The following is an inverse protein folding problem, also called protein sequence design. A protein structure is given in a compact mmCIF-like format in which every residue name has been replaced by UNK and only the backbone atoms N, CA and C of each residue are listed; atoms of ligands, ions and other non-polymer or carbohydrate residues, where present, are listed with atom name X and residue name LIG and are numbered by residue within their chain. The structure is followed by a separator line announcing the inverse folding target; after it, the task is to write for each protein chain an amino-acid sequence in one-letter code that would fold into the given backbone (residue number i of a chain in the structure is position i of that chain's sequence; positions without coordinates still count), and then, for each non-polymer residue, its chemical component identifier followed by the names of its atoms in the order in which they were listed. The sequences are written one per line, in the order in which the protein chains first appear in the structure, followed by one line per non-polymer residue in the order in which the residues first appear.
data_IF_278942300098
#
_entry.id   IF_278942300098
#
_cell.length_a   1.000
_cell.length_b   1.000
_cell.length_c   1.000
_cell.angle_alpha   90.00
_cell.angle_beta   90.00
_cell.angle_gamma   90.00
#
_symmetry.space_group_name_H-M   'P 1'
#
loop_
_entity.id
_entity.type
_entity.pdbx_description
1 polymer ?
#
# COMPACT_ATOMS: atom_id res chain seq x y z
N UNK A 1 -25.52 3.02 -22.12
CA UNK A 1 -24.68 1.62 -21.26
C UNK A 1 -24.71 0.49 -22.67
N UNK A 2 -22.82 0.84 -22.87
CA UNK A 2 -21.90 0.14 -23.09
C UNK A 2 -21.46 -0.49 -21.36
N UNK A 3 -21.23 -1.67 -20.94
CA UNK A 3 -20.57 -2.28 -20.17
C UNK A 3 -18.68 -1.54 -20.74
N UNK A 4 -18.17 -0.96 -19.73
CA UNK A 4 -16.91 -0.44 -19.92
C UNK A 4 -16.43 -2.27 -19.60
N UNK A 5 -15.48 -2.74 -20.27
CA UNK A 5 -14.95 -4.13 -20.71
C UNK A 5 -14.54 -4.06 -19.25
N UNK A 6 -14.85 -5.75 -18.74
CA UNK A 6 -14.18 -6.09 -17.60
C UNK A 6 -12.52 -6.10 -17.89
N UNK A 7 -11.67 -5.81 -16.86
CA UNK A 7 -10.27 -5.55 -17.33
C UNK A 7 -9.51 -7.27 -17.36
N UNK A 8 -9.03 -6.61 -18.69
CA UNK A 8 -8.58 -8.34 -18.78
C UNK A 8 -7.75 -8.73 -18.02
N UNK A 9 -7.45 -10.04 -17.56
CA UNK A 9 -6.73 -10.62 -16.44
C UNK A 9 -5.39 -10.31 -16.17
N UNK A 10 -4.62 -9.89 -17.20
CA UNK A 10 -2.98 -10.42 -17.06
C UNK A 10 -2.30 -9.07 -17.89
N UNK A 11 -2.63 -7.72 -18.59
CA UNK A 11 -1.84 -6.98 -18.48
C UNK A 11 -1.03 -5.78 -17.47
N UNK A 12 0.33 -6.17 -17.23
CA UNK A 12 0.88 -5.48 -16.09
C UNK A 12 0.48 -4.50 -15.50
N UNK A 13 0.02 -4.54 -14.77
CA UNK A 13 -0.93 -3.33 -13.96
C UNK A 13 0.56 -2.89 -13.10
N UNK A 14 1.65 -2.07 -12.89
CA UNK A 14 1.58 -1.24 -11.92
C UNK A 14 1.35 -0.01 -11.49
N UNK A 15 0.04 -0.57 -10.59
CA UNK A 15 -0.76 0.45 -9.63
C UNK A 15 -0.29 -0.37 -8.19
N UNK A 16 -0.41 0.43 -7.46
CA UNK A 16 -0.32 -0.03 -5.78
C UNK A 16 -1.83 -0.09 -5.28
N UNK A 17 -2.58 -1.13 -5.87
CA UNK A 17 -3.96 -1.32 -5.36
C UNK A 17 -3.98 -1.15 -3.80
N UNK A 18 -4.71 -0.90 -3.03
CA UNK A 18 -4.97 -0.65 -1.54
C UNK A 18 -5.89 -2.32 -0.94
N UNK A 19 -5.26 -3.28 -0.45
CA UNK A 19 -5.47 -4.58 -0.24
C UNK A 19 -6.64 -3.95 0.69
N UNK A 20 -6.68 -2.96 1.44
CA UNK A 20 -7.75 -2.87 2.55
C UNK A 20 -9.04 -1.70 2.28
N UNK A 21 -8.91 -1.25 1.38
CA UNK A 21 -10.04 -0.17 0.45
C UNK A 21 -10.17 -0.46 -0.85
N UNK A 22 -9.52 -1.76 -1.55
CA UNK A 22 -9.92 -1.88 -2.83
C UNK A 22 -9.52 -0.44 -3.87
N UNK A 23 -8.83 0.88 -3.18
CA UNK A 23 -8.99 1.87 -4.11
C UNK A 23 -7.45 2.02 -4.85
N UNK A 24 -7.35 2.01 -5.83
CA UNK A 24 -6.13 1.88 -6.46
C UNK A 24 -5.42 3.45 -6.26
N UNK A 25 -4.04 3.35 -6.30
CA UNK A 25 -2.97 4.49 -6.08
C UNK A 25 -2.55 5.49 -7.05
N UNK A 26 -3.53 6.55 -7.17
CA UNK A 26 -3.02 7.51 -8.11
C UNK A 26 -1.73 8.04 -8.05
N UNK A 27 -1.33 8.50 -9.23
CA UNK A 27 0.06 9.41 -8.99
C UNK A 27 -0.25 10.77 -8.04
N UNK A 28 0.77 11.15 -7.05
CA UNK A 28 0.86 11.78 -5.94
C UNK A 28 0.33 11.25 -4.82
N UNK A 29 -0.48 10.12 -5.03
CA UNK A 29 -0.99 9.78 -3.58
C UNK A 29 0.12 9.08 -2.92
N UNK A 30 -0.55 8.98 -1.42
CA UNK A 30 0.38 8.46 0.10
C UNK A 30 0.33 7.43 -0.01
N UNK A 31 0.78 6.44 0.36
CA UNK A 31 0.83 5.18 0.07
C UNK A 31 1.80 4.95 2.03
N UNK A 32 1.32 3.80 2.96
CA UNK A 32 1.91 3.67 3.80
C UNK A 32 2.85 2.76 3.41
N UNK A 33 4.13 2.36 4.18
CA UNK A 33 5.39 1.09 3.68
C UNK A 33 5.27 0.59 6.03
N UNK A 34 5.08 -0.56 5.45
CA UNK A 34 5.54 -1.34 6.63
C UNK A 34 6.56 -1.42 7.58
N UNK A 35 7.41 -0.77 8.26
CA UNK A 35 8.61 -0.93 9.34
C UNK A 35 8.80 -1.09 9.97
N UNK A 36 9.75 -2.40 10.85
CA UNK A 36 9.80 -2.85 11.97
C UNK A 36 10.15 -2.05 13.11
N UNK A 37 10.52 -0.56 12.98
CA UNK A 37 11.10 0.13 13.55
C UNK A 37 11.32 1.34 12.85
N UNK A 38 11.40 3.03 13.60
CA UNK A 38 11.68 3.94 13.09
C UNK A 38 12.83 4.10 12.49
N UNK A 39 14.10 3.17 12.57
CA UNK A 39 15.39 3.36 12.23
C UNK A 39 15.64 2.38 11.07
N UNK A 40 14.71 1.75 10.96
CA UNK A 40 14.80 0.70 9.60
C UNK A 40 14.83 0.94 8.88
N UNK A 41 15.85 0.75 8.06
CA UNK A 41 16.20 1.18 6.80
C UNK A 41 14.83 0.53 5.66
N UNK A 42 14.86 -0.71 5.57
CA UNK A 42 14.24 -1.65 4.85
C UNK A 42 12.14 -1.98 5.64
N UNK A 43 11.72 -2.16 4.45
CA UNK A 43 10.29 -2.18 5.28
C UNK A 43 10.48 -3.63 5.70
N UNK A 44 9.01 -4.61 6.42
CA UNK A 44 9.19 -5.59 6.99
C UNK A 44 8.76 -6.71 6.09
N UNK A 45 7.80 -6.10 4.97
CA UNK A 45 7.78 -6.86 4.09
C UNK A 45 6.85 -5.89 2.74
N UNK A 46 6.95 -6.23 1.41
CA UNK A 46 6.89 -5.61 0.58
C UNK A 46 5.77 -4.60 0.25
N UNK A 47 4.55 -5.43 1.13
CA UNK A 47 2.89 -4.82 0.94
C UNK A 47 3.14 -3.41 0.97
N UNK A 48 1.82 -2.62 0.75
CA UNK A 48 1.74 -1.31 0.47
C UNK A 48 0.74 -0.76 0.31
N UNK A 49 -0.14 -0.14 1.06
CA UNK A 49 -1.53 0.43 1.17
C UNK A 49 -1.99 1.70 1.29
N UNK A 50 -2.45 2.43 1.01
CA UNK A 50 -3.26 3.93 1.28
C UNK A 50 -2.32 4.17 2.64
N UNK A 51 -2.01 5.45 3.05
CA UNK A 51 -1.54 5.94 4.64
C UNK A 51 -2.82 5.61 5.19
N UNK A 52 -3.70 6.05 5.14
CA UNK A 52 -5.00 6.39 6.13
C UNK A 52 -5.83 4.75 6.43
N UNK A 53 -5.89 3.86 5.55
CA UNK A 53 -6.30 2.85 5.90
C UNK A 53 -5.12 1.54 6.73
N UNK A 54 -4.16 1.90 6.46
CA UNK A 54 -2.58 1.30 7.29
C UNK A 54 -2.85 1.98 8.53
N UNK A 55 -2.59 3.21 8.97
CA UNK A 55 -2.50 4.46 9.79
C UNK A 55 -4.46 3.37 11.25
N UNK A 56 -5.22 3.81 10.29
CA UNK A 56 -6.02 3.12 10.65
C UNK A 56 -6.15 1.79 11.40
N UNK A 57 -5.68 0.95 10.29
CA UNK A 57 -5.28 -0.41 11.15
C UNK A 57 -4.22 -0.97 12.52
N UNK A 58 -3.36 0.40 11.93
CA UNK A 58 -2.15 0.31 12.97
C UNK A 58 -2.75 0.53 14.83
N UNK A 59 -3.74 1.07 14.61
CA UNK A 59 -4.84 1.51 16.08
C UNK A 59 -4.92 0.42 16.43
N UNK A 60 -5.71 -0.90 16.01
CA UNK A 60 -6.04 -2.06 15.83
C UNK A 60 -4.70 -3.13 16.09
N UNK A 61 -4.28 -3.16 15.29
CA UNK A 61 -2.73 -4.35 15.64
C UNK A 61 -2.01 -4.11 14.68
N UNK A 62 -0.59 -4.27 14.67
CA UNK A 62 0.68 -3.93 14.25
C UNK A 62 1.06 -5.12 13.63
N UNK A 63 0.00 -5.64 13.00
CA UNK A 63 0.08 -7.14 11.60
C UNK A 63 0.01 -6.36 10.50
N UNK A 64 0.99 -6.46 9.59
CA UNK A 64 0.18 -6.75 8.21
C UNK A 64 -0.91 -7.35 8.30
N UNK A 65 -2.08 -6.88 7.38
CA UNK A 65 -3.07 -7.44 6.66
C UNK A 65 -3.15 -8.48 6.00
N UNK A 66 -1.60 -8.69 4.85
CA UNK A 66 -1.84 -9.46 3.96
C UNK A 66 -1.00 -11.12 4.58
N UNK A 67 0.13 -10.61 5.03
CA UNK A 67 1.35 -11.69 5.25
C UNK A 67 1.60 -11.74 7.06
N UNK A 68 0.08 -10.95 7.85
CA UNK A 68 0.55 -10.88 9.34
C UNK A 68 1.81 -10.72 9.63
N UNK A 69 2.71 -10.14 8.98
CA UNK A 69 4.53 -9.92 9.64
C UNK A 69 4.41 -8.76 10.62
N UNK A 70 4.54 -8.39 11.85
CA UNK A 70 4.86 -7.39 12.60
C UNK A 70 5.91 -6.19 12.07
N UNK A 71 4.87 -5.00 12.64
CA UNK A 71 5.76 -3.78 11.90
C UNK A 71 5.23 -2.86 13.29
N UNK A 72 6.52 -2.17 13.32
CA UNK A 72 6.48 -1.29 14.72
C UNK A 72 6.41 0.04 13.80
N UNK A 73 6.55 0.57 13.30
CA UNK A 73 6.14 2.16 12.60
C UNK A 73 5.38 2.14 11.21
N UNK A 74 4.94 2.63 10.67
CA UNK A 74 4.59 3.05 9.48
C UNK A 74 5.33 4.08 8.81
N UNK A 75 5.64 4.34 7.60
CA UNK A 75 6.52 5.20 6.66
C UNK A 75 5.62 5.76 5.48
N UNK A 76 5.13 7.01 5.44
CA UNK A 76 4.88 7.88 4.13
C UNK A 76 5.68 7.94 3.14
N UNK A 77 5.06 7.37 1.76
CA UNK A 77 5.61 7.32 0.81
C UNK A 77 4.64 7.81 -0.33
N UNK A 78 5.14 8.97 -1.53
CA UNK A 78 4.41 9.29 -2.38
C UNK A 78 4.47 8.82 -3.48
N UNK A 79 3.43 8.33 -4.21
CA UNK A 79 3.80 7.80 -5.50
C UNK A 79 3.94 8.89 -6.43
N UNK A 80 4.97 8.55 -7.52
CA UNK A 80 5.05 9.48 -8.61
C UNK A 80 5.46 8.31 -9.71
N UNK A 81 4.73 8.57 -10.44
CA UNK A 81 4.75 7.93 -11.84
C UNK A 81 4.45 6.23 -12.10
N UNK A 82 4.41 5.67 -11.19
CA UNK A 82 3.71 4.30 -10.78
C UNK A 82 5.08 3.90 -10.04
N UNK A 83 5.39 4.78 -9.13
CA UNK A 83 6.71 4.36 -8.37
C UNK A 83 6.40 5.11 -7.21
N UNK A 84 7.12 4.36 -5.79
CA UNK A 84 6.98 4.86 -4.98
C UNK A 84 8.50 5.36 -4.39
N UNK A 85 8.80 6.73 -3.79
CA UNK A 85 9.68 7.75 -4.14
C UNK A 85 9.85 7.91 -2.53
N UNK A 86 10.90 7.68 -1.97
CA UNK A 86 11.75 8.26 -0.42
C UNK A 86 10.79 9.50 0.10
#
# INVERSE_FOLDING_TARGET
CPPAAPPTPNEGNNCIECAICLCPAEPGSIVGTLHVGPSSAEPSCPHRFCFDCIFKWSKATNLCPLCKGRFGCIRKHKVVRGNITR
#
